data_IF_352676844342
#
_entry.id   IF_352676844342
#
_cell.length_a   1.000
_cell.length_b   1.000
_cell.length_c   1.000
_cell.angle_alpha   90.00
_cell.angle_beta   90.00
_cell.angle_gamma   90.00
#
_symmetry.space_group_name_H-M   'P 1'
#
loop_
_entity.id
_entity.type
_entity.pdbx_description
1 polymer ?
#
# COMPACT_ATOMS: atom_id res chain seq x y z
N UNK A 1 -7.85 -18.01 21.55
CA UNK A 1 -7.18 -17.20 20.22
C UNK A 1 -5.74 -17.08 20.22
N UNK A 2 -5.29 -17.13 21.30
CA UNK A 2 -3.76 -16.98 21.75
C UNK A 2 -2.96 -17.77 20.78
N UNK A 3 -3.21 -19.10 20.28
CA UNK A 3 -3.30 -20.26 19.19
C UNK A 3 -3.18 -19.92 18.39
N UNK A 4 -3.62 -19.23 17.47
CA UNK A 4 -4.06 -19.20 16.59
C UNK A 4 -3.12 -18.64 15.58
N UNK A 5 -2.54 -19.71 14.73
CA UNK A 5 -1.05 -19.08 14.29
C UNK A 5 -1.16 -18.06 13.32
N UNK A 6 -2.51 -17.86 12.67
CA UNK A 6 -3.26 -16.83 11.73
C UNK A 6 -3.50 -15.57 12.22
N UNK A 7 -3.73 -15.55 13.64
CA UNK A 7 -4.37 -14.22 14.12
C UNK A 7 -3.41 -13.07 15.20
N UNK A 8 -3.35 -12.38 14.81
CA UNK A 8 -2.39 -11.45 15.64
C UNK A 8 -1.44 -11.94 15.96
N UNK A 9 -0.58 -12.77 15.17
CA UNK A 9 0.45 -13.62 16.01
C UNK A 9 1.97 -12.22 16.00
N UNK A 10 1.57 -11.32 15.08
CA UNK A 10 2.53 -9.76 15.32
C UNK A 10 1.46 -9.13 15.21
N UNK A 11 2.05 -7.69 14.85
CA UNK A 11 1.49 -7.23 14.84
C UNK A 11 0.21 -6.50 13.55
N UNK A 12 1.14 -7.66 12.02
CA UNK A 12 0.55 -7.55 10.67
C UNK A 12 0.74 -9.34 10.22
N UNK A 13 -0.24 -9.98 10.23
CA UNK A 13 0.05 -11.32 10.12
C UNK A 13 -1.22 -11.19 8.01
N UNK A 14 -0.56 -12.34 7.99
CA UNK A 14 -0.94 -12.34 6.36
C UNK A 14 -1.31 -13.92 6.20
N UNK A 15 -2.41 -14.04 5.46
CA UNK A 15 -2.93 -15.53 5.56
C UNK A 15 -3.29 -15.56 4.06
N UNK A 16 -2.47 -16.56 3.01
CA UNK A 16 -2.60 -16.87 1.81
C UNK A 16 -4.09 -17.68 1.88
N UNK A 17 -5.66 -17.35 1.13
CA UNK A 17 -6.54 -18.55 0.59
C UNK A 17 -6.04 -18.65 -0.35
N UNK A 18 -5.88 -18.81 -1.22
CA UNK A 18 -5.75 -19.20 -2.31
C UNK A 18 -4.89 -18.69 -3.42
N UNK A 19 -3.71 -19.30 -4.37
CA UNK A 19 -2.63 -18.65 -4.90
C UNK A 19 -3.00 -19.20 -6.33
N UNK A 20 -2.18 -18.57 -7.42
CA UNK A 20 -1.25 -19.14 -8.60
C UNK A 20 -0.03 -18.52 -8.66
N UNK A 21 0.81 -18.92 -8.36
CA UNK A 21 1.97 -18.11 -8.50
C UNK A 21 2.17 -16.91 -9.46
N UNK A 22 1.97 -17.48 -10.16
CA UNK A 22 1.70 -15.71 -11.02
C UNK A 22 0.34 -15.22 -11.82
N UNK A 23 -0.47 -16.04 -11.82
CA UNK A 23 -1.56 -15.09 -12.08
C UNK A 23 -2.49 -14.66 -11.27
N UNK A 24 -2.92 -15.07 -9.56
CA UNK A 24 -3.48 -14.13 -8.21
C UNK A 24 -2.95 -14.55 -7.25
N UNK A 25 -2.91 -13.90 -6.68
CA UNK A 25 -3.23 -14.11 -5.09
C UNK A 25 -4.93 -13.67 -4.32
N UNK A 26 -4.89 -14.49 -3.44
CA UNK A 26 -6.25 -14.24 -2.83
C UNK A 26 -5.99 -14.03 -1.51
N UNK A 27 -6.06 -12.96 -0.66
CA UNK A 27 -5.31 -13.22 0.67
C UNK A 27 -5.91 -12.11 1.86
N UNK A 28 -6.10 -12.49 3.08
CA UNK A 28 -6.25 -11.85 4.26
C UNK A 28 -5.65 -11.26 5.20
N UNK A 29 -5.70 -9.88 5.63
CA UNK A 29 -4.45 -9.73 6.31
C UNK A 29 -5.14 -8.84 7.50
N UNK A 30 -4.84 -9.50 8.71
CA UNK A 30 -4.94 -9.08 9.93
C UNK A 30 -3.81 -7.89 10.53
N UNK A 31 -4.65 -6.86 10.90
CA UNK A 31 -3.58 -5.92 11.70
C UNK A 31 -4.22 -5.04 12.58
N UNK A 32 -3.28 -5.57 13.67
CA UNK A 32 -3.55 -4.52 14.84
C UNK A 32 -3.74 -3.00 14.85
N UNK A 33 -4.30 -2.68 15.55
CA UNK A 33 -4.59 -1.13 16.16
C UNK A 33 -3.20 -0.52 16.40
N UNK A 34 -3.16 0.42 15.76
CA UNK A 34 -1.70 1.55 15.68
C UNK A 34 -0.67 1.17 14.87
N UNK A 35 -0.98 -0.05 14.02
CA UNK A 35 -0.07 -0.26 13.63
C UNK A 35 -0.27 0.14 11.97
N UNK A 36 0.91 0.23 11.27
CA UNK A 36 1.19 0.96 10.01
C UNK A 36 1.67 -0.79 8.49
N UNK A 37 0.77 -0.45 7.71
CA UNK A 37 0.88 -0.88 6.52
C UNK A 37 1.77 -0.28 6.01
N UNK A 38 2.97 -0.49 5.90
CA UNK A 38 3.83 0.60 4.96
C UNK A 38 3.82 0.95 3.43
N UNK A 39 3.96 2.43 3.31
CA UNK A 39 3.61 2.86 2.12
C UNK A 39 4.12 1.55 0.63
N UNK A 40 3.59 1.18 -0.08
CA UNK A 40 4.52 0.20 -1.02
C UNK A 40 3.31 0.09 -2.37
N UNK A 41 3.91 -0.26 -3.16
CA UNK A 41 3.22 -0.07 -5.04
C UNK A 41 2.92 -1.61 -5.25
N UNK A 42 1.86 -1.78 -6.00
CA UNK A 42 1.60 -3.27 -6.77
C UNK A 42 1.44 -2.99 -8.61
N UNK A 43 3.34 -3.39 -8.50
CA UNK A 43 3.86 -2.52 -9.93
C UNK A 43 3.01 -3.50 -11.30
N UNK A 44 2.47 -3.19 -12.09
CA UNK A 44 1.86 -3.77 -13.40
C UNK A 44 0.77 -4.52 -12.53
N UNK A 45 0.12 -4.33 -11.28
CA UNK A 45 -1.33 -5.55 -11.28
C UNK A 45 -2.14 -4.49 -10.71
N UNK A 46 -3.34 -5.32 -10.78
CA UNK A 46 -4.55 -4.66 -10.33
C UNK A 46 -4.66 -5.16 -8.63
N UNK A 47 -5.29 -4.85 -8.07
CA UNK A 47 -5.72 -4.97 -6.48
C UNK A 47 -7.45 -4.67 -6.31
N UNK A 48 -8.52 -5.23 -5.61
CA UNK A 48 -9.26 -5.46 -5.14
C UNK A 48 -9.38 -5.76 -3.44
N UNK A 49 -9.89 -4.61 -2.99
CA UNK A 49 -9.21 -4.77 -1.63
C UNK A 49 -10.99 -4.10 -1.17
N UNK A 50 -11.23 -5.67 0.08
CA UNK A 50 -12.67 -4.96 1.00
C UNK A 50 -11.97 -5.15 2.42
N UNK A 51 -12.29 -4.15 3.31
CA UNK A 51 -11.99 -4.06 5.01
C UNK A 51 -13.03 -5.12 5.31
N UNK A 52 -12.96 -6.27 5.94
CA UNK A 52 -14.07 -7.21 6.55
C UNK A 52 -14.27 -6.64 7.61
N UNK A 53 -13.60 -6.16 8.69
CA UNK A 53 -13.53 -5.33 9.97
C UNK A 53 -12.66 -4.41 10.28
N UNK A 54 -13.23 -3.68 11.07
CA UNK A 54 -12.09 -2.67 11.89
C UNK A 54 -12.18 -1.00 11.12
N UNK A 55 -10.93 -0.40 11.39
CA UNK A 55 -11.34 0.74 10.52
C UNK A 55 -9.79 1.01 10.51
N UNK A 56 -9.67 1.53 9.12
CA UNK A 56 -8.11 1.71 8.75
C UNK A 56 -8.16 3.36 8.28
N UNK A 57 -7.05 4.31 8.75
CA UNK A 57 -6.69 5.24 7.68
C UNK A 57 -5.83 4.56 6.30
N UNK A 58 -6.51 5.00 5.52
CA UNK A 58 -6.06 4.95 4.34
C UNK A 58 -5.04 6.47 3.69
N UNK A 59 -4.47 6.15 2.59
CA UNK A 59 -3.30 7.63 1.97
C UNK A 59 -2.84 6.14 0.69
N UNK A 60 -3.22 7.28 -0.55
CA UNK A 60 -2.81 6.55 -1.71
C UNK A 60 -2.38 7.24 -2.46
N UNK A 61 -0.83 7.45 -3.56
CA UNK A 61 0.24 8.22 -4.62
C UNK A 61 0.28 7.45 -5.77
N UNK A 62 0.04 8.45 -6.67
CA UNK A 62 0.94 8.30 -7.73
C UNK A 62 1.95 8.39 -8.38
N UNK A 63 2.93 7.92 -9.07
CA UNK A 63 3.71 8.21 -9.50
C UNK A 63 3.72 9.30 -10.41
N UNK A 64 4.40 10.29 -10.81
CA UNK A 64 4.72 11.74 -11.13
C UNK A 64 5.51 11.43 -12.44
N UNK A 65 5.41 11.63 -13.72
CA UNK A 65 6.39 11.61 -14.50
C UNK A 65 7.24 12.23 -14.11
N UNK A 66 8.52 11.67 -14.10
CA UNK A 66 10.26 12.60 -14.37
C UNK A 66 10.04 13.83 -15.64
N UNK A 67 9.59 14.08 -16.36
CA UNK A 67 9.53 15.17 -17.39
C UNK A 67 9.19 16.47 -15.96
N UNK A 68 8.20 16.02 -15.27
CA UNK A 68 7.68 17.59 -14.52
C UNK A 68 9.04 17.98 -13.46
N UNK A 69 9.84 18.41 -13.99
CA UNK A 69 10.91 18.85 -12.96
C UNK A 69 10.42 19.78 -12.14
N UNK A 70 10.95 19.18 -10.58
CA UNK A 70 10.36 20.39 -9.57
C UNK A 70 10.52 21.57 -9.10
N UNK A 71 10.89 22.20 -10.21
CA UNK A 71 11.20 23.74 -10.31
C UNK A 71 10.04 24.58 -10.01
N UNK A 72 8.95 23.99 -9.89
CA UNK A 72 7.04 24.94 -10.17
C UNK A 72 6.67 23.92 -8.63
N UNK A 73 6.82 23.00 -8.54
CA UNK A 73 5.59 22.16 -7.19
C UNK A 73 5.71 23.09 -5.76
N UNK A 74 5.04 23.94 -5.52
CA UNK A 74 5.10 24.59 -3.79
C UNK A 74 3.63 23.64 -3.77
N UNK A 75 3.07 22.92 -4.60
CA UNK A 75 1.74 22.38 -4.03
C UNK A 75 1.98 21.57 -2.85
N UNK A 76 0.85 21.28 -1.89
CA UNK A 76 0.52 20.27 -1.06
C UNK A 76 0.69 19.02 -1.64
N UNK A 77 0.14 18.68 -2.35
CA UNK A 77 -0.01 17.60 -2.79
C UNK A 77 0.44 16.57 -3.56
N UNK A 78 1.95 17.21 -4.11
CA UNK A 78 3.31 16.64 -3.87
C UNK A 78 4.18 16.27 -3.32
N UNK A 79 4.55 14.68 -3.06
CA UNK A 79 5.54 14.25 -1.69
C UNK A 79 6.82 13.91 -2.89
N UNK A 80 7.72 13.96 -2.39
CA UNK A 80 8.83 12.91 -2.82
C UNK A 80 8.79 11.35 -1.41
N UNK A 81 9.12 10.67 -2.17
CA UNK A 81 9.01 9.10 -1.24
C UNK A 81 10.06 8.70 -2.07
N UNK A 82 10.64 8.09 -0.95
CA UNK A 82 12.09 7.04 -1.12
C UNK A 82 12.23 5.48 -0.93
N UNK A 83 12.62 4.66 -2.00
CA UNK A 83 12.56 3.88 -1.37
C UNK A 83 14.44 3.14 -1.18
N UNK A 84 14.47 2.07 -1.16
CA UNK A 84 16.47 2.00 -1.03
C UNK A 84 17.40 2.48 -2.01
N UNK A 85 16.46 1.97 -2.99
CA UNK A 85 16.56 2.52 -4.24
C UNK A 85 16.95 3.87 -5.28
N UNK A 86 16.20 4.50 -5.59
CA UNK A 86 15.57 5.56 -5.53
C UNK A 86 14.40 6.77 -4.72
N UNK A 87 15.12 7.63 -5.06
CA UNK A 87 13.61 9.24 -4.81
C UNK A 87 12.73 9.41 -6.09
N UNK A 88 11.77 9.28 -5.73
CA UNK A 88 10.40 9.52 -6.74
C UNK A 88 9.84 10.77 -6.10
N UNK A 89 8.96 11.75 -6.99
CA UNK A 89 7.79 12.20 -6.98
C UNK A 89 6.65 11.59 -7.00
N UNK A 90 6.33 11.60 -6.25
CA UNK A 90 4.34 10.87 -6.04
C UNK A 90 3.55 12.01 -6.11
N UNK A 91 2.21 11.99 -6.10
CA UNK A 91 0.86 13.29 -5.86
C UNK A 91 0.09 12.30 -5.14
N UNK A 92 -0.20 12.95 -4.05
CA UNK A 92 -1.15 12.43 -3.49
C UNK A 92 -2.63 11.88 -4.17
N UNK A 93 -3.21 11.03 -4.41
CA UNK A 93 -4.08 10.89 -5.07
C UNK A 93 -5.46 10.89 -4.20
N UNK A 94 -5.42 10.16 -3.06
CA UNK A 94 -6.32 9.61 -2.18
C UNK A 94 -5.79 10.03 -0.25
N UNK A 95 -7.01 10.13 0.48
CA UNK A 95 -6.60 9.91 1.85
C UNK A 95 -7.85 10.22 2.58
N UNK A 96 -8.20 9.01 3.12
CA UNK A 96 -9.45 8.75 3.62
C UNK A 96 -9.66 7.61 5.34
N UNK A 97 -10.43 7.58 5.75
CA UNK A 97 -10.72 7.17 7.03
C UNK A 97 -11.34 5.52 5.98
N UNK A 98 -11.40 4.36 6.05
CA UNK A 98 -12.23 3.07 5.99
C UNK A 98 -12.79 2.64 6.60
N UNK A 99 -13.89 1.99 6.65
CA UNK A 99 -14.79 1.39 7.70
C UNK A 99 -15.20 -0.01 6.72
N UNK A 100 -16.21 -0.59 7.78
CA UNK A 100 -16.07 -2.33 7.69
C UNK A 100 -17.24 -2.22 6.14
N UNK A 101 -17.00 -3.31 5.13
CA UNK A 101 -16.86 -3.42 3.73
C UNK A 101 -17.18 -2.22 2.60
N UNK A 102 -16.03 -1.45 3.35
CA UNK A 102 -15.59 -0.13 2.02
C UNK A 102 -14.50 -1.31 1.45
N UNK A 103 -14.79 -0.61 -0.09
CA UNK A 103 -13.83 -1.32 -1.21
C UNK A 103 -12.77 -0.69 -1.57
N UNK A 104 -11.61 -1.03 -2.12
CA UNK A 104 -10.76 0.16 -3.05
C UNK A 104 -10.62 -0.65 -4.23
N UNK A 105 -10.00 0.29 -5.06
CA UNK A 105 -9.24 -0.69 -6.03
C UNK A 105 -8.14 -0.34 -6.76
N UNK A 106 -6.72 -0.92 -6.96
CA UNK A 106 -5.76 -0.47 -7.50
C UNK A 106 -5.58 -0.41 -8.89
N UNK A 107 -4.49 -0.02 -9.36
CA UNK A 107 -4.93 -0.18 -10.69
C UNK A 107 -3.13 0.25 -11.54
N UNK A 108 -3.05 -0.25 -12.43
CA UNK A 108 -1.50 0.01 -12.66
C UNK A 108 -0.84 1.07 -12.66
N UNK A 109 -1.69 2.34 -13.39
CA UNK A 109 -1.48 4.02 -13.02
C UNK A 109 -2.34 4.59 -12.47
N UNK A 110 -3.49 3.92 -11.28
CA UNK A 110 -4.25 4.89 -9.82
C UNK A 110 -4.58 4.39 -8.94
N UNK A 111 -4.02 4.78 -7.93
CA UNK A 111 -3.89 4.84 -6.72
C UNK A 111 -2.82 3.60 -6.34
N UNK A 112 -2.25 3.31 -7.31
CA UNK A 112 -1.02 2.12 -7.10
C UNK A 112 0.09 2.01 -5.98
N UNK A 113 -0.14 3.34 -5.60
CA UNK A 113 0.77 2.89 -4.22
C UNK A 113 -0.03 3.51 -3.27
N UNK A 114 -0.26 2.95 -1.81
CA UNK A 114 -0.48 2.99 -0.63
C UNK A 114 0.10 2.50 0.41
N UNK A 115 -1.13 3.38 1.59
CA UNK A 115 -0.48 2.69 2.94
C UNK A 115 -1.35 2.69 3.90
N UNK A 116 -1.24 2.17 5.55
CA UNK A 116 -2.55 2.01 6.08
C UNK A 116 -1.87 2.11 7.31
N UNK A 117 -2.85 2.56 8.34
CA UNK A 117 -2.55 2.77 9.44
C UNK A 117 -3.86 2.01 10.14
N UNK A 118 -3.34 1.23 10.98
CA UNK A 118 -4.89 0.60 11.54
C UNK A 118 -5.58 1.86 13.01
N UNK A 119 -6.53 2.04 12.73
CA UNK A 119 -7.22 2.83 14.08
C UNK A 119 -8.13 1.72 15.10
N UNK A 120 -7.97 0.86 14.61
CA UNK A 120 -8.67 -0.49 15.51
C UNK A 120 -8.03 -2.06 14.63
N UNK A 121 -8.33 -3.05 15.49
CA UNK A 121 -8.03 -3.98 14.87
C UNK A 121 -8.45 -4.55 13.63
N UNK A 122 -8.01 -4.89 12.78
CA UNK A 122 -8.88 -4.71 11.29
C UNK A 122 -8.20 -5.84 10.68
N UNK A 123 -9.17 -6.63 9.98
CA UNK A 123 -8.86 -7.47 8.86
C UNK A 123 -9.42 -7.12 7.32
N UNK A 124 -8.95 -7.46 6.23
CA UNK A 124 -8.87 -6.88 4.82
C UNK A 124 -8.34 -7.93 3.93
N UNK A 125 -9.56 -8.35 2.89
CA UNK A 125 -8.94 -8.93 1.74
C UNK A 125 -8.90 -8.37 0.39
N UNK A 126 -7.60 -8.99 -0.08
CA UNK A 126 -7.16 -8.28 -1.14
C UNK A 126 -6.97 -9.59 -2.34
N UNK A 127 -7.25 -9.39 -3.81
CA UNK A 127 -7.52 -10.27 -4.82
C UNK A 127 -6.43 -9.15 -5.87
N UNK A 128 -5.06 -10.04 -6.13
CA UNK A 128 -3.71 -9.48 -6.68
C UNK A 128 -4.24 -9.99 -7.88
N UNK A 129 -4.33 -8.98 -8.94
CA UNK A 129 -3.99 -9.57 -10.46
C UNK A 129 -3.29 -8.68 -11.33
N UNK A 130 -2.04 -9.49 -12.00
CA UNK A 130 -1.25 -11.00 -10.85
C UNK A 130 -0.71 -11.18 -10.06
N UNK A 131 -0.13 -11.95 -9.47
CA UNK A 131 0.47 -12.26 -8.23
C UNK A 131 1.95 -11.27 -8.68
N UNK A 132 2.20 -10.78 -7.23
CA UNK A 132 3.75 -10.36 -6.88
C UNK A 132 4.24 -11.35 -7.20
N UNK A 133 5.76 -11.15 -8.13
CA UNK A 133 6.70 -12.48 -7.99
C UNK A 133 8.12 -11.85 -8.06
N UNK A 134 8.84 -12.62 -7.12
CA UNK A 134 10.30 -12.25 -6.51
C UNK A 134 10.90 -12.34 -7.68
N UNK A 135 10.78 -13.37 -8.49
CA UNK A 135 12.07 -13.29 -9.49
C UNK A 135 11.18 -12.20 -10.99
N UNK A 136 10.41 -12.12 -11.14
CA UNK A 136 10.01 -10.59 -12.35
C UNK A 136 9.98 -9.63 -11.22
N UNK A 137 10.89 -8.68 -12.35
CA UNK A 137 11.76 -7.33 -11.68
C UNK A 137 10.56 -6.40 -11.77
N UNK A 138 9.50 -6.81 -12.70
CA UNK A 138 8.35 -6.06 -12.96
C UNK A 138 7.01 -6.10 -12.47
N UNK A 139 6.77 -7.11 -11.12
CA UNK A 139 6.06 -7.54 -10.58
C UNK A 139 6.60 -7.35 -8.79
N UNK A 140 8.06 -6.93 -8.41
CA UNK A 140 8.35 -7.33 -7.19
C UNK A 140 8.00 -6.16 -6.39
N UNK A 141 7.30 -5.86 -5.36
CA UNK A 141 6.91 -5.05 -4.36
C UNK A 141 8.42 -4.13 -3.99
N UNK A 142 7.97 -2.88 -3.71
CA UNK A 142 8.84 -1.76 -3.19
C UNK A 142 8.33 -1.50 -2.13
N UNK A 143 9.02 -0.81 -1.17
CA UNK A 143 8.47 0.05 -0.47
C UNK A 143 9.16 1.21 -0.20
N UNK A 144 8.33 2.31 -0.10
CA UNK A 144 8.03 3.74 0.34
C UNK A 144 8.33 4.35 1.59
N UNK A 145 9.15 5.27 1.98
CA UNK A 145 9.31 6.21 3.15
C UNK A 145 8.92 7.72 2.07
N UNK A 146 7.99 8.52 2.70
CA UNK A 146 7.57 9.65 2.93
C UNK A 146 8.77 10.91 3.08
N UNK A 147 9.42 11.40 2.33
CA UNK A 147 10.76 12.59 2.85
C UNK A 147 9.50 13.57 3.68
N UNK A 148 9.78 14.15 4.82
CA UNK A 148 9.06 15.34 5.52
C UNK A 148 10.12 16.68 4.68
N UNK A 149 9.27 17.03 4.53
CA UNK A 149 9.47 18.89 3.62
C UNK A 149 10.37 19.50 4.54
N UNK A 150 10.80 19.14 5.76
CA UNK A 150 12.06 19.93 6.50
C UNK A 150 13.38 19.35 6.53
N UNK A 151 13.61 17.86 5.76
CA UNK A 151 14.06 17.06 5.35
C UNK A 151 14.87 17.32 4.43
N UNK A 152 14.48 18.53 3.21
CA UNK A 152 14.82 18.44 1.85
C UNK A 152 15.91 19.65 1.91
N UNK A 153 15.54 20.29 3.10
CA UNK A 153 16.14 21.51 2.96
C UNK A 153 17.72 21.44 3.58
N UNK A 154 17.84 20.07 3.85
CA UNK A 154 18.87 19.92 4.28
C UNK A 154 20.18 18.95 3.31
#
# INVERSE_FOLDING_TARGET
MGDDPYYFKGNLNRVTVDMDNEDYRLVLFFIKKGTRMPLHDHPNMSVFFRLIFGSLDYRSYDKVDEKFKYNNFVDDEYHEILSSKKRILAKKSRAMSLKTDDVLFVRPSVNNMHEFVAKENSCFFDVCLPNYTPTNHSRRITYFKEIMKDQITQ
#
